data_IF_243814198733
#
_entry.id   IF_243814198733
#
_cell.length_a   1.000
_cell.length_b   1.000
_cell.length_c   1.000
_cell.angle_alpha   90.00
_cell.angle_beta   90.00
_cell.angle_gamma   90.00
#
_symmetry.space_group_name_H-M   'P 1'
#
loop_
_entity.id
_entity.type
_entity.pdbx_description
1 polymer ?
#
# COMPACT_ATOMS: atom_id res chain seq x y z
N UNK A 1 -13.40 -17.70 -18.45
CA UNK A 1 -12.94 -16.44 -17.69
C UNK A 1 -11.98 -16.19 -17.29
N UNK A 2 -11.01 -15.06 -17.94
CA UNK A 2 -9.51 -15.41 -17.38
C UNK A 2 -9.22 -14.82 -15.80
N UNK A 3 -8.24 -15.74 -15.52
CA UNK A 3 -7.74 -16.18 -14.40
C UNK A 3 -7.05 -14.82 -13.97
N UNK A 4 -7.38 -13.92 -12.69
CA UNK A 4 -7.10 -12.88 -11.56
C UNK A 4 -5.33 -12.97 -11.70
N UNK A 5 -4.79 -12.04 -11.91
CA UNK A 5 -3.15 -12.02 -11.50
C UNK A 5 -2.77 -12.32 -9.89
N UNK A 6 -4.08 -12.08 -9.12
CA UNK A 6 -3.39 -12.74 -7.80
C UNK A 6 -3.94 -14.19 -8.22
N UNK A 7 -4.90 -14.80 -8.69
CA UNK A 7 -5.22 -16.03 -8.87
C UNK A 7 -3.88 -16.65 -9.41
N UNK A 8 -2.84 -16.09 -9.79
CA UNK A 8 -1.73 -16.42 -10.93
C UNK A 8 -0.62 -16.96 -9.92
N UNK A 9 -0.53 -15.61 -8.87
CA UNK A 9 0.22 -15.80 -7.54
C UNK A 9 0.17 -16.35 -6.18
N UNK A 10 -0.86 -16.90 -6.43
CA UNK A 10 -1.54 -17.11 -5.66
C UNK A 10 -1.08 -19.21 -5.98
N UNK A 11 -1.19 -19.37 -7.14
CA UNK A 11 -0.82 -20.58 -7.84
C UNK A 11 0.50 -20.88 -7.58
N UNK A 12 1.31 -20.16 -8.27
CA UNK A 12 2.56 -20.41 -7.69
C UNK A 12 3.14 -19.94 -6.28
N UNK A 13 2.29 -19.61 -5.45
CA UNK A 13 2.83 -19.56 -3.89
C UNK A 13 2.78 -20.66 -3.52
N UNK A 14 1.83 -21.88 -4.09
CA UNK A 14 1.73 -23.00 -3.41
C UNK A 14 2.42 -24.02 -4.29
N UNK A 15 3.04 -23.93 -4.85
CA UNK A 15 3.90 -24.66 -6.02
C UNK A 15 5.40 -24.75 -5.09
N UNK A 16 5.86 -23.63 -4.48
CA UNK A 16 7.01 -23.71 -3.87
C UNK A 16 8.07 -22.99 -4.73
N UNK A 17 7.99 -22.53 -6.13
CA UNK A 17 9.03 -22.44 -6.77
C UNK A 17 9.79 -21.49 -6.51
N UNK A 18 8.97 -20.42 -5.91
CA UNK A 18 10.14 -18.95 -5.30
C UNK A 18 10.02 -19.09 -3.87
N UNK A 19 11.56 -19.38 -3.01
CA UNK A 19 11.88 -19.46 -2.18
C UNK A 19 11.24 -18.17 -0.89
N UNK A 20 10.88 -17.26 -2.04
CA UNK A 20 10.47 -15.94 -1.00
C UNK A 20 9.20 -15.79 -1.27
N UNK A 21 8.11 -16.89 -1.88
CA UNK A 21 6.77 -16.67 -2.03
C UNK A 21 5.83 -17.47 -1.00
N UNK A 22 5.18 -17.44 -0.13
CA UNK A 22 4.66 -18.41 0.98
C UNK A 22 3.44 -17.95 0.97
N UNK A 23 2.80 -19.38 1.76
CA UNK A 23 0.82 -18.68 2.10
C UNK A 23 1.43 -19.28 3.41
N UNK A 24 0.53 -18.73 4.28
CA UNK A 24 0.35 -18.70 5.30
C UNK A 24 -1.19 -19.07 5.87
N UNK A 25 -2.27 -20.23 6.25
CA UNK A 25 -3.54 -20.09 5.63
C UNK A 25 -3.90 -19.63 4.28
N UNK A 26 -5.09 -18.65 4.50
CA UNK A 26 -5.61 -18.18 2.73
C UNK A 26 -4.45 -16.72 2.63
N UNK A 27 -3.33 -16.74 3.23
CA UNK A 27 -2.81 -15.76 2.54
C UNK A 27 -1.26 -15.99 2.13
N UNK A 28 -1.78 -14.93 1.25
CA UNK A 28 -0.19 -14.81 0.46
C UNK A 28 0.98 -14.01 0.48
N UNK A 29 2.36 -14.44 0.97
CA UNK A 29 3.44 -13.70 1.42
C UNK A 29 4.73 -13.42 0.44
N UNK A 30 5.04 -12.38 0.22
CA UNK A 30 6.21 -12.30 -0.10
C UNK A 30 7.87 -11.14 0.74
N UNK A 31 8.37 -12.11 1.08
CA UNK A 31 9.54 -11.39 1.79
C UNK A 31 8.88 -10.41 2.74
N UNK A 32 8.00 -11.03 3.65
CA UNK A 32 6.96 -11.05 5.07
C UNK A 32 6.11 -9.37 4.31
N UNK A 33 5.81 -9.53 3.10
CA UNK A 33 4.92 -8.17 2.87
C UNK A 33 3.36 -9.20 2.40
N UNK A 34 2.68 -8.93 2.80
CA UNK A 34 0.95 -9.59 2.47
C UNK A 34 0.85 -9.04 0.87
N UNK A 35 0.47 -10.06 -0.03
CA UNK A 35 -0.23 -9.73 -1.08
C UNK A 35 -1.23 -10.00 -1.51
N UNK A 36 -2.23 -9.18 -1.77
CA UNK A 36 -3.73 -9.20 -1.63
C UNK A 36 -4.11 -8.34 -2.74
N UNK A 37 -5.77 -8.96 -3.64
CA UNK A 37 -6.29 -8.06 -4.76
C UNK A 37 -6.37 -6.61 -3.95
N UNK A 38 -6.25 -5.66 -4.97
CA UNK A 38 -6.82 -4.36 -4.84
C UNK A 38 -8.46 -4.20 -4.25
N UNK A 39 -8.74 -3.43 -3.11
CA UNK A 39 -10.18 -3.01 -2.78
C UNK A 39 -10.63 -1.60 -3.57
N UNK A 40 -11.44 -1.32 -3.48
CA UNK A 40 -12.16 -0.29 -4.07
C UNK A 40 -11.65 1.15 -4.07
N UNK A 41 -10.94 1.60 -2.41
CA UNK A 41 -10.11 2.37 -2.51
C UNK A 41 -8.73 2.60 -2.96
N UNK A 42 -8.01 1.18 -3.14
CA UNK A 42 -6.93 1.13 -3.86
C UNK A 42 -7.09 1.36 -5.11
N UNK A 43 -8.21 1.04 -5.82
CA UNK A 43 -8.38 1.05 -7.18
C UNK A 43 -9.04 2.46 -7.53
N UNK A 44 -9.55 3.35 -6.67
CA UNK A 44 -9.58 4.52 -6.79
C UNK A 44 -7.79 5.48 -6.68
N UNK A 45 -7.12 5.32 -5.68
CA UNK A 45 -6.03 5.78 -5.56
C UNK A 45 -5.73 5.53 -7.28
N UNK A 46 -5.24 4.42 -7.50
CA UNK A 46 -4.57 4.15 -8.48
C UNK A 46 -5.27 4.89 -9.71
N UNK A 47 -6.63 4.89 -10.23
CA UNK A 47 -6.68 5.76 -10.94
C UNK A 47 -6.43 6.96 -11.06
N UNK A 48 -5.58 8.00 -9.69
CA UNK A 48 -5.80 9.17 -10.06
C UNK A 48 -3.87 9.26 -10.41
N UNK A 49 -3.16 7.93 -10.27
CA UNK A 49 -1.79 7.73 -10.84
C UNK A 49 -2.07 8.00 -12.10
N UNK A 50 -3.15 7.57 -13.13
CA UNK A 50 -3.22 7.70 -14.25
C UNK A 50 -4.28 8.90 -15.24
N UNK A 51 -3.59 9.76 -14.67
CA UNK A 51 -5.00 11.26 -15.31
C UNK A 51 -4.77 11.18 -16.33
N UNK A 52 -5.94 12.29 -17.20
CA UNK A 52 -6.06 12.31 -18.52
C UNK A 52 -5.81 11.10 -19.54
N UNK A 53 -6.52 10.16 -19.65
CA UNK A 53 -6.31 8.79 -20.01
C UNK A 53 -5.27 7.84 -20.11
N UNK A 54 -4.33 8.47 -18.79
CA UNK A 54 -3.18 7.99 -18.78
C UNK A 54 -1.76 8.38 -19.57
N UNK A 55 -2.67 10.06 -20.04
CA UNK A 55 -1.37 10.70 -20.40
C UNK A 55 0.06 10.73 -19.71
N UNK A 56 -0.58 11.24 -18.01
CA UNK A 56 0.01 11.81 -17.60
C UNK A 56 0.02 10.36 -16.31
N UNK A 57 1.20 9.96 -16.19
CA UNK A 57 1.52 8.54 -15.35
C UNK A 57 2.20 9.36 -14.30
N UNK A 58 2.41 9.12 -12.78
CA UNK A 58 2.81 9.52 -11.59
C UNK A 58 2.37 8.68 -10.13
N UNK A 59 3.48 8.37 -9.52
CA UNK A 59 3.00 7.74 -8.48
C UNK A 59 2.25 8.58 -7.52
N UNK A 60 0.98 8.15 -7.06
CA UNK A 60 0.16 9.34 -6.23
C UNK A 60 0.64 8.55 -4.57
N UNK A 61 0.06 8.91 -3.36
CA UNK A 61 -0.08 8.73 -1.52
C UNK A 61 -1.03 9.45 -1.09
N UNK A 62 -1.92 8.70 -0.18
CA UNK A 62 -2.85 9.13 0.51
C UNK A 62 -2.72 8.20 1.64
N UNK A 63 -3.28 9.06 2.70
CA UNK A 63 -3.18 8.46 4.04
C UNK A 63 -4.61 8.69 4.79
N UNK A 64 -5.02 7.48 4.93
CA UNK A 64 -5.86 7.48 5.94
C UNK A 64 -5.79 7.05 7.28
N UNK A 65 -6.62 7.76 8.38
CA UNK A 65 -6.73 6.93 9.60
C UNK A 65 -8.33 6.75 9.47
N UNK A 66 -8.67 5.64 10.39
CA UNK A 66 -9.09 4.78 10.59
C UNK A 66 -9.73 5.04 12.37
N UNK A 67 -10.61 5.76 12.28
CA UNK A 67 -11.34 5.80 13.89
C UNK A 67 -12.35 5.03 14.21
N UNK A 68 -12.24 5.09 15.78
CA UNK A 68 -13.26 4.60 16.13
C UNK A 68 -14.53 4.51 15.29
N UNK A 69 -15.89 4.04 15.40
CA UNK A 69 -17.03 4.04 14.78
C UNK A 69 -16.66 3.97 13.08
N UNK A 70 -16.39 3.08 12.72
CA UNK A 70 -16.34 2.90 10.99
C UNK A 70 -16.12 4.56 10.31
N UNK A 71 -15.40 5.58 10.85
CA UNK A 71 -15.51 6.34 10.47
C UNK A 71 -13.89 6.83 10.26
N UNK A 72 -13.55 7.05 8.73
CA UNK A 72 -12.16 7.37 7.93
C UNK A 72 -11.82 9.39 8.00
N UNK A 73 -10.63 9.63 8.36
CA UNK A 73 -10.52 10.81 7.98
C UNK A 73 -9.61 10.32 6.63
N UNK A 74 -9.52 11.43 5.69
CA UNK A 74 -8.51 11.26 4.38
C UNK A 74 -7.36 12.76 4.25
N UNK A 75 -6.24 12.58 4.08
CA UNK A 75 -5.59 13.35 3.77
C UNK A 75 -5.49 14.17 2.89
N UNK A 76 -4.64 15.16 2.17
CA UNK A 76 -4.90 15.46 0.89
C UNK A 76 -4.30 14.05 -0.48
N UNK A 77 -4.26 14.32 -1.68
CA UNK A 77 -3.39 13.64 -2.14
C UNK A 77 -2.31 13.60 -2.60
N UNK A 78 -1.32 13.30 -2.20
CA UNK A 78 0.33 13.22 -2.69
C UNK A 78 0.53 12.86 -3.51
N UNK A 79 1.04 13.71 -4.59
CA UNK A 79 1.36 13.09 -5.88
C UNK A 79 3.03 13.81 -5.89
N UNK A 80 3.52 12.86 -6.58
CA UNK A 80 5.23 12.87 -6.95
C UNK A 80 5.24 12.67 -8.07
N UNK A 81 6.17 11.97 -9.06
CA UNK A 81 7.37 11.67 -10.02
C UNK A 81 6.89 10.21 -9.89
N UNK A 82 7.21 9.92 -11.18
CA UNK A 82 7.14 8.14 -11.39
C UNK A 82 8.18 7.46 -10.71
N UNK A 83 8.85 7.52 -9.36
CA UNK A 83 10.03 6.46 -9.02
C UNK A 83 9.82 6.78 -7.63
N UNK A 84 9.26 8.43 -7.02
CA UNK A 84 9.05 8.35 -5.36
C UNK A 84 7.65 9.51 -5.65
N UNK A 85 6.76 9.17 -4.13
CA UNK A 85 5.78 10.23 -4.31
C UNK A 85 5.98 11.12 -2.93
N UNK A 86 6.91 10.81 -2.02
CA UNK A 86 6.65 11.80 -1.24
C UNK A 86 7.88 11.70 -0.17
N UNK A 87 8.62 12.19 0.90
CA UNK A 87 9.50 12.54 1.71
C UNK A 87 8.84 12.14 3.14
N UNK A 88 9.79 11.57 4.11
CA UNK A 88 9.47 11.67 5.67
C UNK A 88 8.65 12.51 6.00
N UNK A 89 8.87 13.68 6.03
CA UNK A 89 8.82 15.19 6.32
C UNK A 89 7.16 15.88 5.92
N UNK A 90 7.20 15.28 4.82
CA UNK A 90 5.77 15.60 4.64
C UNK A 90 4.45 14.40 4.80
N UNK A 91 5.07 13.01 4.87
CA UNK A 91 4.26 12.43 5.25
C UNK A 91 3.78 12.88 6.30
N UNK A 92 4.52 12.99 7.50
CA UNK A 92 4.56 13.55 9.03
C UNK A 92 3.46 14.08 8.69
N UNK A 93 4.04 15.82 8.10
CA UNK A 93 3.13 16.54 8.62
C UNK A 93 1.39 16.50 8.35
N UNK A 94 1.27 15.69 7.18
CA UNK A 94 -0.38 15.34 7.12
C UNK A 94 -0.60 14.17 7.81
N UNK A 95 0.17 13.34 8.74
CA UNK A 95 -0.19 12.52 9.86
C UNK A 95 -0.66 13.39 11.11
N UNK A 96 -0.27 14.12 11.00
CA UNK A 96 -0.13 15.28 12.25
C UNK A 96 -1.21 16.40 12.19
N UNK A 97 -1.37 16.72 10.78
CA UNK A 97 -3.06 17.19 10.32
C UNK A 97 -3.83 16.15 10.77
N UNK A 98 -4.11 15.08 10.71
CA UNK A 98 -5.01 14.48 10.62
C UNK A 98 -5.45 14.24 12.41
N UNK A 99 -4.36 13.98 12.83
CA UNK A 99 -4.39 13.27 14.41
C UNK A 99 -4.64 14.42 14.93
N UNK A 100 -4.54 16.38 14.22
CA UNK A 100 -5.28 17.25 15.31
C UNK A 100 -6.77 17.11 14.61
N UNK A 101 -7.24 16.80 13.50
CA UNK A 101 -8.48 16.43 13.19
C UNK A 101 -9.53 15.18 14.22
N UNK A 102 -8.65 14.10 14.09
CA UNK A 102 -9.19 13.09 14.83
C UNK A 102 -9.22 13.50 16.62
N UNK A 103 -8.02 14.09 16.96
CA UNK A 103 -8.07 14.75 18.35
C UNK A 103 -9.60 15.83 19.03
N UNK A 104 -10.01 16.70 17.52
CA UNK A 104 -10.91 17.53 17.62
C UNK A 104 -12.16 16.77 17.68
N UNK A 105 -12.65 15.69 16.95
CA UNK A 105 -14.10 14.98 16.57
C UNK A 105 -13.84 14.11 18.19
N UNK A 106 -12.95 13.79 18.68
CA UNK A 106 -12.85 13.06 20.32
C UNK A 106 -12.88 11.61 19.78
N UNK A 107 -12.35 10.93 18.62
CA UNK A 107 -12.50 9.88 18.06
C UNK A 107 -10.78 9.06 18.51
N UNK A 108 -11.10 7.75 19.12
CA UNK A 108 -9.62 7.27 18.86
C UNK A 108 -8.91 6.41 17.54
N UNK A 109 -7.59 6.78 17.41
CA UNK A 109 -7.49 6.93 15.90
C UNK A 109 -6.84 4.91 16.19
N UNK A 110 -7.77 4.18 15.46
CA UNK A 110 -7.66 2.45 15.34
C UNK A 110 -6.02 2.05 14.53
N UNK A 111 -6.44 2.50 13.46
CA UNK A 111 -4.97 2.31 12.56
C UNK A 111 -4.74 4.04 11.50
N UNK A 112 -3.86 4.08 11.37
CA UNK A 112 -3.12 4.91 10.00
C UNK A 112 -2.86 3.90 8.97
N UNK A 113 -3.53 4.18 7.63
CA UNK A 113 -2.81 3.45 6.28
C UNK A 113 -2.21 4.35 5.44
N UNK A 114 -1.46 4.01 5.01
CA UNK A 114 -0.47 5.07 4.16
C UNK A 114 -0.63 4.08 2.84
N UNK A 115 -1.01 4.54 1.64
CA UNK A 115 -1.31 3.95 0.53
C UNK A 115 -0.69 4.96 -0.42
N UNK A 116 0.19 4.10 -1.07
CA UNK A 116 0.82 5.18 -2.68
C UNK A 116 1.22 3.90 -3.57
N UNK A 117 1.31 4.46 -5.12
CA UNK A 117 0.88 3.50 -6.54
C UNK A 117 2.36 3.25 -7.06
N UNK A 118 2.59 1.70 -7.23
CA UNK A 118 3.83 1.31 -8.06
C UNK A 118 3.09 1.12 -9.79
N UNK A 119 3.73 1.94 -10.56
CA UNK A 119 3.96 2.26 -12.54
C UNK A 119 4.54 1.17 -12.72
N UNK A 120 5.79 0.30 -12.17
CA UNK A 120 6.33 -0.82 -12.57
C UNK A 120 5.39 -1.83 -12.65
N UNK A 121 5.61 -2.79 -13.66
CA UNK A 121 4.79 -3.89 -14.09
C UNK A 121 5.31 -4.88 -13.23
N UNK A 122 4.56 -5.79 -12.96
CA UNK A 122 4.63 -6.66 -11.79
C UNK A 122 4.26 -8.10 -13.29
N UNK A 123 5.49 -9.21 -13.07
CA UNK A 123 5.09 -10.50 -13.52
C UNK A 123 5.39 -11.42 -13.12
N UNK A 124 4.84 -12.65 -13.05
CA UNK A 124 5.21 -14.03 -12.48
C UNK A 124 5.13 -15.20 -13.51
N UNK A 125 5.68 -15.89 -13.97
CA UNK A 125 5.85 -16.73 -15.18
C UNK A 125 7.21 -17.67 -14.17
N UNK A 126 7.02 -19.18 -14.89
CA UNK A 126 8.20 -19.90 -14.31
C UNK A 126 9.83 -19.20 -14.87
N UNK A 127 10.29 -18.64 -15.67
CA UNK A 127 11.55 -18.07 -15.83
C UNK A 127 11.48 -16.91 -15.36
N UNK A 128 10.63 -16.00 -15.12
CA UNK A 128 10.71 -14.62 -14.70
C UNK A 128 9.57 -14.39 -13.57
N UNK A 129 9.89 -13.08 -12.56
CA UNK A 129 9.62 -13.22 -11.29
C UNK A 129 9.72 -11.53 -10.58
N UNK A 130 8.88 -10.91 -10.79
CA UNK A 130 9.06 -9.72 -10.52
C UNK A 130 7.94 -9.42 -9.96
N UNK A 131 7.96 -8.83 -8.89
CA UNK A 131 6.84 -8.21 -7.74
C UNK A 131 7.17 -6.57 -7.43
N UNK A 132 5.96 -5.55 -7.82
CA UNK A 132 6.36 -4.31 -7.01
C UNK A 132 6.79 -3.98 -5.78
N UNK A 133 7.13 -4.72 -4.46
CA UNK A 133 7.21 -5.26 -3.71
C UNK A 133 7.04 -3.88 -2.77
N UNK A 134 7.11 -3.46 -1.21
CA UNK A 134 7.14 -1.97 -0.66
C UNK A 134 9.03 -2.23 -0.78
N UNK A 135 9.61 -1.01 -1.33
CA UNK A 135 10.83 -0.74 -1.01
C UNK A 135 11.33 -0.97 0.64
N UNK A 136 12.87 -0.82 0.81
CA UNK A 136 13.00 -0.84 1.91
C UNK A 136 12.71 1.06 2.44
N UNK A 137 13.30 1.38 1.80
CA UNK A 137 12.71 2.97 2.06
C UNK A 137 11.30 3.20 2.87
N UNK A 138 10.38 2.76 1.66
CA UNK A 138 9.08 2.86 2.55
C UNK A 138 8.52 1.76 3.95
N UNK A 139 9.45 0.64 3.80
CA UNK A 139 9.72 -0.27 5.25
C UNK A 139 10.60 1.40 6.11
N UNK A 140 11.19 1.59 6.03
CA UNK A 140 11.93 2.42 6.74
C UNK A 140 11.21 3.78 7.34
N UNK A 141 10.59 4.66 6.12
CA UNK A 141 9.58 5.62 6.90
C UNK A 141 8.60 4.99 7.61
N UNK A 142 7.70 3.77 7.33
CA UNK A 142 6.65 3.25 8.20
C UNK A 142 7.29 2.98 9.74
N UNK A 143 8.16 2.26 9.80
CA UNK A 143 9.35 1.62 11.15
C UNK A 143 9.24 3.00 11.56
N UNK A 144 9.87 4.50 11.44
CA UNK A 144 10.30 5.57 11.95
C UNK A 144 8.93 6.21 12.64
N UNK A 145 8.28 6.61 11.45
CA UNK A 145 6.58 6.92 11.85
C UNK A 145 5.97 6.05 13.05
N UNK A 146 5.80 4.38 13.39
CA UNK A 146 5.68 4.02 14.35
C UNK A 146 6.10 4.48 15.54
N UNK A 147 7.45 4.27 15.51
CA UNK A 147 8.21 4.47 16.70
C UNK A 147 7.39 6.16 17.26
N UNK A 148 6.78 6.84 17.17
CA UNK A 148 6.66 7.79 17.76
C UNK A 148 4.77 8.13 17.94
N UNK A 149 4.07 6.99 17.68
CA UNK A 149 2.82 6.32 17.50
C UNK A 149 2.42 5.23 18.44
N UNK A 150 0.98 5.39 19.29
CA UNK A 150 0.57 4.18 19.90
C UNK A 150 -0.31 3.60 19.01
N UNK A 151 -0.73 3.74 18.11
CA UNK A 151 -1.72 2.94 16.70
C UNK A 151 -0.70 2.60 15.81
N UNK A 152 -1.12 1.50 15.08
CA UNK A 152 -1.18 0.54 14.37
C UNK A 152 -0.60 1.45 12.75
N UNK A 153 0.50 0.97 12.17
CA UNK A 153 0.74 2.13 11.11
C UNK A 153 0.52 0.49 9.23
N UNK A 154 -0.27 1.07 8.98
CA UNK A 154 -0.34 -0.05 7.37
C UNK A 154 0.42 0.94 6.33
N UNK A 155 1.03 0.19 5.88
CA UNK A 155 1.84 1.07 4.29
C UNK A 155 1.34 0.05 3.36
N UNK A 156 1.42 0.48 2.17
CA UNK A 156 0.64 -0.11 0.96
C UNK A 156 0.86 0.75 -0.26
N UNK A 157 1.85 -0.69 -1.40
CA UNK A 157 2.32 -0.33 -2.48
C UNK A 157 0.65 -1.35 -3.36
N UNK A 158 0.36 -0.25 -3.98
CA UNK A 158 -0.79 -0.40 -5.39
C UNK A 158 -0.34 -0.62 -6.26
N UNK A 159 -0.15 -1.92 -7.28
CA UNK A 159 0.91 -1.93 -8.31
C UNK A 159 -0.48 -2.17 -9.42
N UNK A 160 -0.20 -1.08 -10.54
CA UNK A 160 -1.11 -1.39 -11.82
C UNK A 160 -1.64 -2.56 -12.02
N UNK A 161 -1.03 -3.80 -12.31
CA UNK A 161 -1.34 -5.13 -12.29
C UNK A 161 -2.94 -6.09 -11.49
N UNK A 162 -3.12 -5.24 -10.39
CA UNK A 162 -4.47 -5.46 -9.46
C UNK A 162 -3.61 -6.35 -8.30
N UNK A 163 -2.36 -5.79 -7.65
CA UNK A 163 -1.80 -6.40 -6.59
C UNK A 163 -1.76 -5.48 -5.92
N UNK A 164 -2.04 -5.61 -4.28
CA UNK A 164 -1.35 -4.72 -3.54
C UNK A 164 -0.39 -5.66 -2.84
N UNK A 165 0.52 -4.82 -2.17
CA UNK A 165 1.58 -5.32 -1.26
C UNK A 165 1.47 -3.98 0.07
N UNK A 166 1.20 -5.47 1.30
CA UNK A 166 0.89 -4.22 2.73
C UNK A 166 2.17 -5.07 3.57
N UNK A 167 2.45 -4.15 4.78
CA UNK A 167 3.02 -4.98 5.58
C UNK A 167 2.40 -3.63 6.85
N UNK A 168 1.76 -3.77 7.94
CA UNK A 168 1.35 -4.06 9.86
C UNK A 168 3.03 -3.65 10.09
N UNK A 169 2.89 -2.46 10.88
CA UNK A 169 3.60 -2.26 12.13
C UNK A 169 2.95 -1.89 12.94
N UNK A 170 3.32 -2.81 14.35
CA UNK A 170 1.89 -2.60 15.20
C UNK A 170 3.23 -2.12 16.85
#
# INVERSE_FOLDING_TARGET
MEMSFFDRVKIHALSNEYVNLKTVGQQVYCNDQLICSPTDWDRKLLRHSYALYGVIKREVMKIRFHLAGDVILESKMIKGNSQSVSDYKTIMNEMLELESQARKSGLEIIKAEIGHTHLSPCYIDRNKFKLCLLSKSDLEVARRLKQFRDYPIEIKAIAKDGLVFKKIFK
#
